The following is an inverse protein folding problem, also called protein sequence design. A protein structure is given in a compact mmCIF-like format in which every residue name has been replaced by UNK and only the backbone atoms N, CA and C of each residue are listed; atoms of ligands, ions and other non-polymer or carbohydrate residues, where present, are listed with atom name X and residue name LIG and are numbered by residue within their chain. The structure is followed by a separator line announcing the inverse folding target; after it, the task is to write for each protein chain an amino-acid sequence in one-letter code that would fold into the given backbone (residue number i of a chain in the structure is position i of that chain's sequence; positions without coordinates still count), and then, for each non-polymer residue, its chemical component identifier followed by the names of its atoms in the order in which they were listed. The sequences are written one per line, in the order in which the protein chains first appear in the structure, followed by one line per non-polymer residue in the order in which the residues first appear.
data_IF_898269272205
#
_entry.id   IF_898269272205
#
_cell.length_a   1.000
_cell.length_b   1.000
_cell.length_c   1.000
_cell.angle_alpha   90.00
_cell.angle_beta   90.00
_cell.angle_gamma   90.00
#
_symmetry.space_group_name_H-M   'P 1'
#
loop_
_entity.id
_entity.type
_entity.pdbx_description
1 polymer ?
#
# COMPACT_ATOMS: atom_id res chain seq x y z
N UNK A 1 -3.26 -41.42 5.19
CA UNK A 1 -3.67 -40.29 6.32
C UNK A 1 -5.33 -39.75 6.60
N UNK A 2 -6.29 -40.02 7.61
CA UNK A 2 -7.71 -40.27 7.63
C UNK A 2 -7.90 -38.72 7.08
N UNK A 3 -8.91 -37.79 6.20
CA UNK A 3 -8.99 -37.05 6.25
C UNK A 3 -9.32 -36.22 7.24
N UNK A 4 -9.12 -34.67 7.52
CA UNK A 4 -8.72 -34.04 8.71
C UNK A 4 -11.05 -33.84 8.82
N UNK A 5 -11.00 -33.79 10.32
CA UNK A 5 -12.75 -33.87 10.27
C UNK A 5 -12.79 -32.67 11.23
N UNK A 6 -14.09 -32.24 10.60
CA UNK A 6 -14.18 -30.66 11.26
C UNK A 6 -15.20 -31.25 12.32
N UNK A 7 -14.82 -30.67 13.40
CA UNK A 7 -15.20 -30.45 15.44
C UNK A 7 -15.07 -29.55 15.96
N UNK A 8 -16.02 -29.02 16.79
CA UNK A 8 -16.28 -27.65 17.75
C UNK A 8 -14.76 -27.55 18.05
N UNK A 9 -14.12 -26.06 17.70
CA UNK A 9 -13.23 -25.95 18.32
C UNK A 9 -11.67 -25.76 16.90
N UNK A 10 -12.39 -26.47 16.07
CA UNK A 10 -11.72 -26.35 14.61
C UNK A 10 -11.51 -25.08 14.04
N UNK A 11 -10.92 -24.93 13.25
CA UNK A 11 -10.61 -23.00 13.08
C UNK A 11 -10.14 -23.57 11.64
N UNK A 12 -10.76 -22.60 10.55
CA UNK A 12 -10.69 -22.42 8.99
C UNK A 12 -10.41 -21.41 8.93
N UNK A 13 -9.89 -21.17 7.55
CA UNK A 13 -9.67 -19.67 6.87
C UNK A 13 -10.60 -19.62 5.78
N UNK A 14 -11.33 -18.81 5.34
CA UNK A 14 -12.62 -18.63 5.06
C UNK A 14 -12.64 -16.77 4.28
N UNK A 15 -13.39 -17.14 3.50
CA UNK A 15 -13.90 -15.58 3.02
C UNK A 15 -15.19 -15.29 2.12
N UNK A 16 -15.27 -14.31 1.75
CA UNK A 16 -16.47 -13.81 1.18
C UNK A 16 -17.48 -14.76 0.22
N UNK A 17 -16.58 -15.23 -0.30
CA UNK A 17 -16.81 -16.64 -0.83
C UNK A 17 -17.86 -17.74 -0.18
N UNK A 18 -17.44 -18.11 0.51
CA UNK A 18 -17.69 -19.05 1.92
C UNK A 18 -18.53 -18.50 2.65
N UNK A 19 -18.39 -17.02 3.03
CA UNK A 19 -19.43 -16.51 4.25
C UNK A 19 -19.52 -15.25 3.84
N UNK A 20 -20.81 -14.32 2.70
CA UNK A 20 -21.17 -13.28 2.28
C UNK A 20 -20.96 -12.49 3.46
N UNK A 21 -21.03 -12.79 4.93
CA UNK A 21 -21.23 -11.24 5.58
C UNK A 21 -19.66 -10.86 5.78
N UNK A 22 -18.45 -11.63 5.64
CA UNK A 22 -17.32 -11.36 5.41
C UNK A 22 -16.70 -10.25 4.23
N UNK A 23 -16.33 -9.04 4.89
CA UNK A 23 -15.46 -8.26 3.67
C UNK A 23 -14.17 -8.86 3.34
N UNK A 24 -13.39 -9.79 3.87
CA UNK A 24 -12.36 -10.33 3.56
C UNK A 24 -12.39 -11.61 4.09
N UNK A 25 -11.18 -12.69 3.46
CA UNK A 25 -10.29 -13.76 4.21
C UNK A 25 -10.00 -13.63 5.41
N UNK A 26 -10.81 -14.44 6.29
CA UNK A 26 -10.52 -14.09 7.91
C UNK A 26 -10.16 -15.58 8.74
N UNK A 27 -9.77 -15.79 9.97
CA UNK A 27 -10.17 -17.40 10.55
C UNK A 27 -11.14 -17.24 11.21
N UNK A 28 -11.67 -18.21 11.32
CA UNK A 28 -13.06 -18.74 11.68
C UNK A 28 -12.97 -20.06 12.71
N UNK A 29 -13.38 -19.96 14.04
CA UNK A 29 -13.73 -20.81 15.05
C UNK A 29 -15.29 -21.69 14.51
N UNK A 30 -15.34 -22.85 14.70
CA UNK A 30 -16.31 -23.59 14.51
C UNK A 30 -16.77 -23.60 15.83
N UNK A 31 -17.71 -23.24 16.64
CA UNK A 31 -18.77 -23.26 17.96
C UNK A 31 -19.74 -24.22 18.02
N UNK A 32 -20.42 -24.61 17.23
CA UNK A 32 -21.62 -26.05 17.17
C UNK A 32 -21.53 -26.34 15.39
N UNK A 33 -22.49 -27.92 16.08
CA UNK A 33 -21.99 -28.51 14.76
C UNK A 33 -23.77 -29.09 14.51
N UNK A 34 -24.19 -29.05 13.42
CA UNK A 34 -25.31 -29.19 13.17
C UNK A 34 -25.56 -30.45 12.03
N UNK A 35 -25.77 -31.33 11.81
CA UNK A 35 -25.80 -32.04 10.92
C UNK A 35 -24.40 -32.09 9.91
N UNK A 36 -24.84 -31.77 8.47
CA UNK A 36 -24.00 -31.70 7.60
C UNK A 36 -23.40 -29.98 7.79
N UNK A 37 -24.14 -29.01 8.69
CA UNK A 37 -23.67 -27.74 8.62
C UNK A 37 -22.71 -27.61 9.93
N UNK A 38 -22.43 -26.04 10.18
CA UNK A 38 -21.86 -25.82 11.50
C UNK A 38 -21.74 -24.21 11.53
N UNK A 39 -22.11 -23.95 12.19
CA UNK A 39 -22.01 -22.49 12.95
C UNK A 39 -20.46 -22.51 13.40
N UNK A 40 -20.07 -20.98 13.13
CA UNK A 40 -18.95 -20.42 13.25
C UNK A 40 -18.78 -19.17 13.78
N UNK A 41 -17.90 -18.68 14.66
CA UNK A 41 -17.40 -17.17 14.75
C UNK A 41 -16.16 -16.88 14.50
N UNK A 42 -15.91 -15.67 14.43
CA UNK A 42 -14.57 -14.82 14.08
C UNK A 42 -13.73 -15.43 15.20
N UNK A 43 -12.40 -15.68 14.44
CA UNK A 43 -11.28 -15.35 15.87
C UNK A 43 -10.68 -14.30 15.98
N UNK A 44 -10.65 -13.97 17.21
CA UNK A 44 -9.92 -12.43 17.14
C UNK A 44 -8.49 -13.09 17.75
N UNK A 45 -7.67 -12.26 16.46
CA UNK A 45 -6.36 -12.35 16.71
C UNK A 45 -5.79 -11.42 16.73
N UNK A 46 -5.12 -10.59 18.29
CA UNK A 46 -4.81 -9.26 19.06
C UNK A 46 -4.55 -8.02 17.79
N UNK A 47 -5.50 -7.38 17.73
CA UNK A 47 -4.99 -6.14 16.69
C UNK A 47 -5.18 -5.79 15.60
N UNK A 48 -6.40 -6.60 15.29
CA UNK A 48 -7.40 -5.85 14.52
C UNK A 48 -8.42 -5.18 15.47
N UNK A 49 -8.63 -3.81 14.89
CA UNK A 49 -9.93 -3.04 15.07
C UNK A 49 -10.89 -3.82 14.72
N UNK A 50 -11.41 -4.31 15.63
CA UNK A 50 -12.91 -4.60 15.66
C UNK A 50 -13.50 -4.07 16.75
N UNK A 51 -14.37 -2.99 16.50
CA UNK A 51 -15.10 -1.84 17.27
C UNK A 51 -15.54 -2.93 18.76
N UNK A 52 -15.00 -2.20 19.73
CA UNK A 52 -15.79 -3.14 20.97
C UNK A 52 -17.02 -3.33 21.02
N UNK A 53 -17.55 -4.61 20.49
CA UNK A 53 -18.90 -5.09 20.80
C UNK A 53 -18.76 -6.66 20.84
N UNK A 54 -19.36 -7.02 21.88
CA UNK A 54 -18.99 -8.41 22.23
C UNK A 54 -19.93 -9.33 21.27
N UNK A 55 -19.30 -9.35 20.21
CA UNK A 55 -20.07 -9.76 18.87
C UNK A 55 -21.02 -11.67 18.94
N UNK A 56 -22.04 -11.30 18.89
CA UNK A 56 -22.63 -12.56 18.92
C UNK A 56 -22.44 -13.19 17.62
N UNK A 57 -21.61 -12.79 16.41
CA UNK A 57 -21.42 -13.11 15.42
C UNK A 57 -20.81 -14.22 14.81
N UNK A 58 -22.38 -15.32 15.36
CA UNK A 58 -22.38 -16.54 14.88
C UNK A 58 -22.67 -16.04 13.12
N UNK A 59 -22.32 -16.55 12.10
CA UNK A 59 -22.30 -16.14 11.21
C UNK A 59 -23.32 -17.39 10.44
N UNK A 60 -24.07 -17.21 9.54
CA UNK A 60 -24.85 -17.96 8.72
C UNK A 60 -23.90 -19.68 8.55
N UNK A 61 -24.73 -20.86 9.31
CA UNK A 61 -24.40 -22.08 9.21
C UNK A 61 -23.38 -22.35 7.95
N UNK A 62 -22.25 -22.80 7.95
CA UNK A 62 -21.28 -23.11 6.59
C UNK A 62 -21.64 -24.79 6.62
N UNK A 63 -21.40 -25.22 4.88
CA UNK A 63 -21.08 -26.56 4.80
C UNK A 63 -20.09 -27.22 5.45
N UNK A 64 -20.07 -28.29 6.64
CA UNK A 64 -19.11 -28.63 7.02
C UNK A 64 -17.50 -29.10 6.13
N UNK A 65 -18.61 -29.62 4.80
CA UNK A 65 -17.49 -30.35 3.79
C UNK A 65 -16.69 -28.68 2.98
N UNK A 66 -17.31 -27.01 3.54
CA UNK A 66 -16.56 -26.25 2.57
C UNK A 66 -15.40 -26.34 4.13
N UNK A 67 -15.75 -26.12 4.89
CA UNK A 67 -14.90 -26.08 6.39
C UNK A 67 -13.42 -26.98 6.54
N UNK A 68 -13.65 -28.24 5.63
CA UNK A 68 -13.14 -29.48 5.64
C UNK A 68 -11.93 -29.17 4.59
N UNK A 69 -12.37 -28.50 3.78
CA UNK A 69 -11.61 -28.20 2.36
C UNK A 69 -10.34 -26.67 2.71
N UNK A 70 -10.37 -26.14 3.80
CA UNK A 70 -10.34 -24.92 4.90
C UNK A 70 -9.78 -25.30 6.21
N UNK A 71 -9.21 -26.49 6.30
CA UNK A 71 -8.75 -26.80 7.82
C UNK A 71 -7.75 -26.31 8.57
N UNK A 72 -7.32 -25.60 9.16
CA UNK A 72 -5.97 -25.08 9.93
C UNK A 72 -5.55 -25.44 10.52
N UNK A 73 -4.17 -25.90 10.21
CA UNK A 73 -3.45 -27.03 10.92
C UNK A 73 -3.04 -26.69 12.07
N UNK A 74 -2.76 -27.49 13.27
CA UNK A 74 -1.96 -26.59 14.14
C UNK A 74 -0.19 -26.22 14.21
N UNK A 75 0.29 -26.29 13.18
CA UNK A 75 1.18 -25.39 12.62
C UNK A 75 1.07 -24.09 11.85
N UNK A 76 0.14 -23.94 11.11
CA UNK A 76 -0.63 -23.04 10.70
C UNK A 76 -1.00 -22.13 11.68
N UNK A 77 -1.49 -22.74 13.10
CA UNK A 77 -1.90 -21.56 14.00
C UNK A 77 -0.83 -20.96 14.86
N UNK A 78 0.10 -21.33 15.16
CA UNK A 78 1.53 -20.91 15.24
C UNK A 78 2.32 -19.72 15.06
N UNK A 79 1.82 -19.30 13.97
CA UNK A 79 2.09 -18.00 12.61
C UNK A 79 1.00 -17.43 12.09
N UNK A 80 -0.36 -18.15 11.92
CA UNK A 80 -1.12 -17.43 11.86
C UNK A 80 -0.61 -16.54 10.32
N UNK A 81 -0.38 -17.24 9.11
CA UNK A 81 0.26 -16.65 7.89
C UNK A 81 -0.96 -15.80 7.52
N UNK A 82 -2.36 -16.59 7.30
CA UNK A 82 -3.70 -16.30 7.08
C UNK A 82 -3.99 -14.55 7.16
N UNK A 83 -3.28 -14.00 8.35
CA UNK A 83 -3.72 -12.49 8.76
C UNK A 83 -3.05 -11.80 7.92
N UNK A 84 -2.02 -11.69 7.31
CA UNK A 84 -1.18 -10.92 6.73
C UNK A 84 -2.20 -11.33 4.93
N UNK A 85 -2.74 -12.13 4.50
CA UNK A 85 -3.32 -12.47 3.05
C UNK A 85 -4.04 -11.03 2.96
N UNK A 86 -4.01 -9.91 1.62
CA UNK A 86 -4.49 -8.77 1.47
C UNK A 86 -4.23 -8.34 2.28
N UNK A 87 -3.44 -8.04 2.79
CA UNK A 87 -2.90 -6.62 3.17
C UNK A 87 -0.96 -6.26 3.43
N UNK A 88 -0.95 -4.75 2.62
CA UNK A 88 0.19 -4.75 2.92
C UNK A 88 1.25 -5.31 3.98
N UNK A 89 2.56 -5.01 3.75
CA UNK A 89 3.88 -5.66 4.73
C UNK A 89 4.63 -5.25 4.08
N UNK A 90 5.92 -4.34 4.75
CA UNK A 90 7.20 -4.59 5.17
C UNK A 90 7.80 -5.72 5.06
N UNK A 91 8.89 -6.38 4.53
CA UNK A 91 9.58 -7.43 4.97
C UNK A 91 11.30 -7.24 4.49
N UNK A 92 11.77 -8.05 4.97
CA UNK A 92 13.31 -8.49 4.17
C UNK A 92 13.79 -8.96 3.43
N UNK A 93 13.97 -8.64 2.41
CA UNK A 93 14.77 -9.34 1.24
C UNK A 93 15.36 -10.56 1.69
N UNK A 94 15.48 -11.53 1.03
CA UNK A 94 15.43 -12.88 1.73
C UNK A 94 16.58 -13.53 0.95
N UNK A 95 16.85 -12.85 -0.43
CA UNK A 95 17.76 -13.13 -1.46
C UNK A 95 17.53 -11.64 -2.85
N UNK A 96 18.63 -11.92 -3.51
CA UNK A 96 18.88 -11.18 -4.40
C UNK A 96 20.12 -9.94 -4.04
N UNK A 97 20.11 -9.25 -5.48
CA UNK A 97 21.15 -7.99 -4.99
C UNK A 97 20.40 -6.98 -3.55
N UNK A 98 19.64 -7.42 -3.02
CA UNK A 98 18.84 -6.30 -2.13
C UNK A 98 18.84 -6.91 -0.67
N UNK A 99 19.20 -8.17 -0.60
CA UNK A 99 19.75 -9.16 0.77
C UNK A 99 19.58 -8.16 1.78
N UNK A 100 18.92 -8.24 2.90
CA UNK A 100 18.90 -7.11 4.23
C UNK A 100 18.64 -5.76 4.29
N UNK A 101 17.84 -5.69 2.99
CA UNK A 101 16.94 -4.80 2.98
C UNK A 101 15.13 -4.61 3.20
N UNK A 102 14.76 -3.88 3.22
CA UNK A 102 13.17 -3.50 4.14
C UNK A 102 12.77 -3.08 2.33
N UNK A 103 11.80 -3.63 2.01
CA UNK A 103 11.32 -3.67 1.09
C UNK A 103 9.35 -3.46 1.29
N UNK A 104 9.02 -3.02 0.05
CA UNK A 104 7.35 -3.13 0.64
C UNK A 104 5.98 -3.96 -0.20
N UNK A 105 5.30 -4.80 -0.16
CA UNK A 105 4.96 -5.73 -0.79
C UNK A 105 3.28 -5.64 -0.30
N UNK A 106 2.49 -6.68 -0.77
CA UNK A 106 0.70 -6.83 -0.58
C UNK A 106 1.10 -8.82 -0.50
N UNK A 107 0.63 -9.13 0.55
CA UNK A 107 0.58 -10.70 0.59
C UNK A 107 -0.90 -11.30 0.01
N UNK A 108 -0.49 -11.74 -1.39
CA UNK A 108 -1.51 -12.34 -2.32
C UNK A 108 -2.02 -13.67 -1.36
N UNK A 109 -1.51 -14.47 -1.16
CA UNK A 109 -1.66 -16.26 -0.38
C UNK A 109 -0.49 -16.65 -0.05
N UNK A 110 -0.87 -17.36 1.44
CA UNK A 110 0.42 -18.16 1.78
C UNK A 110 0.12 -19.61 1.27
N UNK A 111 1.47 -20.40 1.25
CA UNK A 111 1.71 -21.59 1.92
C UNK A 111 2.05 -22.29 3.27
N UNK A 112 1.84 -23.22 3.38
CA UNK A 112 2.34 -23.96 4.48
C UNK A 112 3.28 -25.57 3.79
N UNK A 113 4.58 -25.29 4.04
CA UNK A 113 5.31 -26.40 4.16
C UNK A 113 6.02 -26.98 5.43
N UNK A 114 5.09 -28.41 5.71
CA UNK A 114 5.44 -28.75 7.01
C UNK A 114 5.00 -27.73 8.09
N UNK A 115 5.66 -27.39 8.48
CA UNK A 115 5.72 -26.05 9.96
C UNK A 115 6.04 -25.22 9.43
N UNK A 116 6.48 -24.96 8.25
CA UNK A 116 6.86 -23.66 7.72
C UNK A 116 5.88 -22.65 7.22
N UNK A 117 5.32 -21.50 7.15
CA UNK A 117 4.65 -20.72 6.55
C UNK A 117 5.52 -19.66 5.86
N UNK A 118 5.08 -19.89 4.96
CA UNK A 118 5.61 -18.88 3.27
C UNK A 118 4.52 -17.68 2.62
N UNK A 119 4.60 -16.47 3.35
CA UNK A 119 4.09 -15.58 2.54
C UNK A 119 4.72 -15.37 0.91
N UNK A 120 3.17 -15.56 -0.31
CA UNK A 120 3.25 -14.93 -1.18
C UNK A 120 3.55 -13.38 -1.68
N UNK A 121 4.35 -12.96 -1.97
CA UNK A 121 4.07 -11.47 -1.73
C UNK A 121 4.78 -10.67 -3.31
N UNK A 122 3.55 -9.75 -3.50
CA UNK A 122 3.58 -8.86 -5.32
C UNK A 122 4.19 -8.00 -4.16
N UNK A 123 5.19 -7.21 -5.10
CA UNK A 123 5.82 -6.01 -4.81
C UNK A 123 6.27 -5.11 -6.49
N UNK A 124 6.53 -3.75 -6.47
CA UNK A 124 6.73 -3.12 -7.54
C UNK A 124 7.60 -4.28 -8.25
N UNK A 125 9.03 -4.84 -8.10
CA UNK A 125 9.87 -5.45 -9.23
C UNK A 125 9.51 -7.01 -9.26
N UNK A 126 8.30 -7.17 -8.93
CA UNK A 126 8.06 -8.73 -8.95
C UNK A 126 7.05 -9.38 -8.05
N UNK A 127 7.40 -10.34 -8.00
CA UNK A 127 7.19 -11.90 -6.50
C UNK A 127 8.29 -12.04 -6.14
N UNK A 128 8.02 -12.36 -4.83
CA UNK A 128 8.94 -13.24 -3.91
C UNK A 128 7.98 -13.92 -2.90
N UNK A 129 8.89 -15.24 -2.24
CA UNK A 129 8.42 -15.70 -1.18
C UNK A 129 9.59 -15.67 0.29
N UNK A 130 8.86 -15.36 1.20
CA UNK A 130 9.57 -15.56 2.41
C UNK A 130 8.79 -16.24 3.28
N UNK A 131 9.64 -17.03 3.99
CA UNK A 131 9.25 -17.46 5.05
C UNK A 131 8.85 -16.98 6.20
N UNK A 132 7.70 -16.95 6.59
CA UNK A 132 7.25 -16.26 8.20
C UNK A 132 7.83 -16.72 9.57
N UNK A 133 8.56 -16.13 9.74
CA UNK A 133 9.46 -16.35 11.41
C UNK A 133 8.58 -15.87 12.46
N UNK A 134 8.56 -16.60 13.25
CA UNK A 134 8.30 -16.33 14.98
C UNK A 134 8.38 -14.68 15.58
N UNK A 135 10.42 -14.53 15.56
CA UNK A 135 10.09 -13.21 15.07
C UNK A 135 9.93 -12.51 13.94
N UNK A 136 8.68 -12.16 13.37
CA UNK A 136 7.96 -11.67 11.94
C UNK A 136 9.17 -10.85 11.41
N UNK A 137 9.78 -11.40 10.53
CA UNK A 137 10.89 -10.70 9.48
C UNK A 137 9.59 -10.07 7.92
N UNK A 138 8.34 -10.13 9.01
CA UNK A 138 7.34 -9.32 7.95
C UNK A 138 6.31 -8.36 8.60
N UNK A 139 6.23 -7.37 8.80
CA UNK A 139 5.50 -6.21 9.64
C UNK A 139 4.10 -6.13 8.96
N UNK A 140 3.37 -5.99 9.39
CA UNK A 140 1.46 -5.13 8.87
C UNK A 140 2.15 -3.76 8.63
N UNK A 141 1.66 -3.18 7.82
CA UNK A 141 2.04 -2.03 7.38
C UNK A 141 0.28 -1.22 7.37
N UNK A 142 0.59 0.26 7.52
CA UNK A 142 -1.25 0.98 6.71
C UNK A 142 -0.70 1.04 5.26
N UNK A 143 -1.70 1.41 4.24
CA UNK A 143 -1.94 1.27 3.04
C UNK A 143 -0.95 3.27 2.98
N UNK A 144 -1.17 4.28 3.78
CA UNK A 144 -0.08 5.05 3.94
C UNK A 144 1.57 4.73 3.45
N UNK A 145 1.93 3.82 4.85
CA UNK A 145 3.34 3.31 4.76
C UNK A 145 4.04 2.53 3.51
N UNK A 146 2.92 2.04 2.91
CA UNK A 146 3.07 1.46 1.46
C UNK A 146 3.27 1.90 0.32
N UNK A 147 2.38 2.79 0.35
CA UNK A 147 2.85 4.03 -0.93
C UNK A 147 3.81 4.99 -0.61
N UNK A 148 4.27 5.23 0.58
CA UNK A 148 5.34 6.29 0.96
C UNK A 148 6.56 5.27 0.91
N UNK A 149 6.54 3.97 1.29
CA UNK A 149 7.69 3.07 0.93
C UNK A 149 8.67 3.45 2.30
N UNK A 150 8.13 4.13 3.55
CA UNK A 150 8.49 4.33 4.55
C UNK A 150 9.73 3.61 4.91
N UNK A 151 11.33 4.20 4.38
CA UNK A 151 12.40 2.95 4.89
C UNK A 151 12.77 2.37 4.06
N UNK A 152 12.26 2.29 2.73
CA UNK A 152 12.44 0.95 1.60
C UNK A 152 14.08 1.41 1.33
N UNK A 153 14.96 -0.02 1.17
CA UNK A 153 16.22 -0.12 0.67
C UNK A 153 16.92 0.13 1.52
N UNK A 154 16.63 0.77 3.25
CA UNK A 154 17.12 0.48 4.47
C UNK A 154 17.62 -1.06 4.68
N UNK A 155 18.48 -0.78 5.13
CA UNK A 155 19.68 -2.36 5.90
C UNK A 155 18.46 -2.41 7.16
N UNK A 156 18.56 -3.71 7.37
CA UNK A 156 17.79 -3.95 8.55
C UNK A 156 18.30 -4.28 9.51
N UNK A 157 19.62 -4.51 9.47
CA UNK A 157 20.73 -4.34 10.89
C UNK A 157 20.80 -2.82 11.59
N UNK A 158 21.09 -2.43 10.68
CA UNK A 158 20.83 -0.75 11.25
C UNK A 158 19.58 -0.04 11.33
N UNK A 159 18.61 -0.54 10.93
CA UNK A 159 17.21 -0.16 11.12
C UNK A 159 15.82 -1.85 11.63
N UNK A 160 16.37 -2.31 12.40
CA UNK A 160 15.70 -3.74 12.91
C UNK A 160 14.16 -3.19 12.70
N UNK A 161 12.91 -4.07 13.25
CA UNK A 161 11.87 -4.15 12.92
C UNK A 161 10.62 -3.23 13.06
N UNK A 162 11.12 -2.74 14.94
CA UNK A 162 10.95 -1.86 16.05
C UNK A 162 11.49 -0.55 15.57
N UNK A 163 12.04 -0.33 15.32
CA UNK A 163 12.90 0.79 14.67
C UNK A 163 12.08 1.43 13.62
N UNK A 164 11.88 0.36 12.27
CA UNK A 164 11.00 0.85 11.47
C UNK A 164 9.68 1.39 11.84
N UNK A 165 9.06 0.32 12.62
CA UNK A 165 7.56 0.59 13.58
C UNK A 165 7.62 2.08 13.75
N UNK A 166 8.53 2.41 14.62
CA UNK A 166 8.11 4.00 14.90
C UNK A 166 7.96 4.90 14.08
N UNK A 167 8.62 4.66 13.23
CA UNK A 167 9.25 5.37 11.86
C UNK A 167 7.55 5.62 10.99
N UNK A 168 7.20 4.06 10.71
CA UNK A 168 6.14 3.81 10.08
C UNK A 168 4.90 4.74 11.12
N UNK A 169 5.25 4.63 11.97
CA UNK A 169 4.39 5.79 13.48
C UNK A 169 3.93 6.73 13.16
N UNK A 170 5.24 7.26 13.06
CA UNK A 170 5.55 8.95 13.16
C UNK A 170 4.85 9.67 11.55
N UNK A 171 5.19 8.30 10.46
CA UNK A 171 5.11 9.26 9.49
C UNK A 171 3.30 9.06 9.52
N UNK A 172 2.84 7.76 9.77
CA UNK A 172 1.07 7.80 9.71
C UNK A 172 0.50 9.03 10.39
N UNK A 173 1.14 9.38 11.84
CA UNK A 173 0.77 10.69 12.86
C UNK A 173 1.31 11.92 12.08
N UNK A 174 1.79 12.20 11.22
CA UNK A 174 2.43 13.24 10.47
C UNK A 174 1.27 13.55 9.32
N UNK A 175 0.93 12.36 8.19
CA UNK A 175 0.20 12.58 7.73
C UNK A 175 -1.26 12.59 7.96
N UNK A 176 -1.66 12.01 8.79
CA UNK A 176 -3.43 12.40 9.60
C UNK A 176 -3.33 13.68 10.55
N UNK A 177 -2.42 14.50 10.07
CA UNK A 177 -2.56 16.27 10.56
C UNK A 177 -2.73 16.90 9.26
N UNK A 178 -2.01 16.46 8.22
CA UNK A 178 -2.61 17.20 6.89
C UNK A 178 -4.10 17.26 6.69
N UNK A 179 -4.31 18.34 6.59
CA UNK A 179 -5.47 19.10 5.61
C UNK A 179 -5.40 19.17 3.93
N UNK A 180 -5.47 18.76 3.58
CA UNK A 180 -6.01 19.27 2.13
C UNK A 180 -5.37 17.81 1.17
N UNK A 181 -4.92 17.13 1.47
CA UNK A 181 -4.71 15.98 0.30
C UNK A 181 -3.33 16.04 -0.12
N UNK A 182 -2.78 17.09 0.11
CA UNK A 182 -1.22 17.12 0.25
C UNK A 182 -0.18 16.43 1.30
N UNK A 183 0.84 16.26 0.64
CA UNK A 183 1.96 15.16 1.30
C UNK A 183 2.36 16.66 2.48
N UNK A 184 2.47 16.22 3.96
CA UNK A 184 3.94 17.13 4.34
C UNK A 184 4.98 17.38 3.97
N UNK A 185 5.49 18.25 4.39
CA UNK A 185 7.23 18.55 3.85
C UNK A 185 8.22 17.87 5.08
N UNK A 186 7.69 17.31 5.87
CA UNK A 186 8.58 16.70 7.20
C UNK A 186 8.30 14.71 6.34
N UNK A 187 7.21 14.72 6.22
CA UNK A 187 6.88 13.24 5.49
C UNK A 187 7.95 13.25 4.28
N UNK A 188 7.55 14.48 3.45
CA UNK A 188 8.80 14.23 2.11
C UNK A 188 10.06 14.20 2.27
N UNK A 189 10.21 15.09 3.25
CA UNK A 189 11.53 14.86 3.60
C UNK A 189 12.24 13.83 4.27
N UNK A 190 11.43 12.77 4.98
CA UNK A 190 12.04 11.56 5.83
C UNK A 190 12.24 10.43 4.82
N UNK A 191 11.49 10.71 3.18
CA UNK A 191 11.19 9.67 2.70
C UNK A 191 12.52 8.91 2.02
N UNK A 192 12.90 7.47 1.60
CA UNK A 192 13.98 6.58 1.31
C UNK A 192 13.87 6.52 -0.10
N UNK A 193 12.86 6.81 -0.32
CA UNK A 193 12.34 6.55 -1.93
C UNK A 193 11.41 8.14 -2.40
N UNK A 194 11.88 8.70 -3.11
CA UNK A 194 11.21 9.78 -3.60
C UNK A 194 9.19 9.16 -4.23
N UNK A 195 8.94 10.55 -3.53
CA UNK A 195 7.35 9.52 -3.64
C UNK A 195 6.90 10.08 -4.90
N UNK A 196 6.42 9.56 -6.21
CA UNK A 196 5.87 9.50 -7.45
C UNK A 196 4.40 9.35 -8.01
N UNK A 197 3.69 10.04 -7.86
CA UNK A 197 2.29 9.99 -7.84
C UNK A 197 1.76 9.39 -8.48
N UNK A 198 2.21 9.33 -9.98
CA UNK A 198 1.78 8.87 -11.18
C UNK A 198 2.07 7.09 -10.98
N UNK A 199 3.48 6.86 -10.56
CA UNK A 199 4.12 5.78 -10.32
C UNK A 199 3.18 4.23 -9.85
N UNK A 200 2.79 3.28 -10.89
CA UNK A 200 1.42 2.14 -10.72
C UNK A 200 1.94 1.05 -9.70
N UNK A 201 1.43 0.53 -8.61
CA UNK A 201 1.68 -0.14 -7.43
C UNK A 201 0.75 -1.30 -7.64
N UNK A 202 1.27 -2.68 -7.34
CA UNK A 202 0.41 -3.75 -7.24
C UNK A 202 -0.48 -3.22 -5.58
N UNK A 203 -1.49 -3.56 -5.42
CA UNK A 203 -2.61 -3.86 -4.41
C UNK A 203 -3.62 -5.28 -4.80
N UNK A 204 -4.41 -5.30 -3.74
CA UNK A 204 -4.79 -7.14 -3.47
C UNK A 204 -6.29 -6.94 -3.20
N UNK A 205 -7.47 -6.86 -3.85
CA UNK A 205 -8.64 -7.06 -3.37
C UNK A 205 -8.63 -8.12 -2.12
N UNK A 206 -9.10 -7.46 -0.95
CA UNK A 206 -9.77 -8.26 0.08
C UNK A 206 -10.64 -9.30 -0.18
N UNK A 207 -11.77 -9.13 -0.83
CA UNK A 207 -12.58 -10.12 -1.23
C UNK A 207 -12.63 -11.33 -2.59
N UNK A 208 -11.86 -10.92 -3.27
CA UNK A 208 -11.01 -11.66 -4.29
C UNK A 208 -9.90 -12.15 -4.57
N UNK A 209 -8.88 -12.05 -3.43
CA UNK A 209 -7.15 -11.69 -3.98
C UNK A 209 -6.90 -11.45 -5.15
N UNK A 210 -7.84 -10.92 -5.53
CA UNK A 210 -7.31 -10.64 -7.21
C UNK A 210 -6.38 -9.25 -7.04
N UNK A 211 -5.22 -9.58 -8.01
CA UNK A 211 -4.25 -8.21 -7.94
C UNK A 211 -4.60 -7.00 -9.11
N UNK A 212 -4.97 -5.98 -8.58
CA UNK A 212 -4.92 -4.75 -9.32
C UNK A 212 -3.36 -3.82 -9.38
N UNK A 213 -3.99 -3.21 -10.50
CA UNK A 213 -2.37 -2.17 -10.52
C UNK A 213 -3.22 -0.76 -10.19
N UNK A 214 -2.62 0.17 -9.11
CA UNK A 214 -3.19 1.27 -9.10
C UNK A 214 -2.08 2.52 -8.56
N UNK A 215 -2.29 3.85 -9.23
CA UNK A 215 -1.71 5.04 -8.73
C UNK A 215 -1.72 5.28 -7.50
N UNK A 216 -0.03 5.74 -7.15
CA UNK A 216 0.44 5.83 -5.60
C UNK A 216 -0.32 6.52 -5.05
N UNK A 217 -0.75 7.58 -5.86
CA UNK A 217 -1.84 9.13 -5.17
C UNK A 217 -3.18 8.75 -5.10
N UNK A 218 -3.48 7.82 -6.14
CA UNK A 218 -5.13 7.15 -5.58
C UNK A 218 -4.85 6.73 -4.21
N UNK A 219 -4.12 5.03 -4.07
CA UNK A 219 -4.25 4.98 -2.74
C UNK A 219 -4.11 5.94 -1.70
N UNK A 220 -3.06 6.76 -1.86
CA UNK A 220 -2.96 7.73 -0.84
C UNK A 220 -3.97 8.11 -0.12
N UNK A 221 -4.43 8.98 -1.39
CA UNK A 221 -5.69 9.63 -1.49
C UNK A 221 -7.23 8.83 -0.41
N UNK A 222 -7.31 8.12 -0.91
CA UNK A 222 -8.21 6.63 -0.35
C UNK A 222 -7.71 6.20 1.25
N UNK A 223 -6.37 6.11 1.46
CA UNK A 223 -6.06 5.94 2.56
C UNK A 223 -6.01 6.72 3.65
N UNK A 224 -6.01 8.27 3.22
CA UNK A 224 -6.03 9.74 3.73
C UNK A 224 -6.99 9.64 4.29
N UNK A 225 -8.44 9.92 2.97
CA UNK A 225 -9.92 9.95 3.65
C UNK A 225 -10.68 8.68 4.40
N UNK A 226 -10.36 9.33 5.85
CA UNK A 226 -10.96 8.38 6.84
C UNK A 226 -12.83 8.37 6.67
N UNK A 227 -13.66 8.96 5.82
CA UNK A 227 -14.81 8.77 5.18
C UNK A 227 -14.88 7.84 3.91
N UNK A 228 -13.83 7.20 3.33
CA UNK A 228 -13.64 6.35 2.41
C UNK A 228 -14.06 5.03 2.10
N UNK A 229 -14.86 4.41 1.61
CA UNK A 229 -14.86 2.96 1.36
C UNK A 229 -13.65 2.60 0.97
N UNK A 230 -13.30 1.33 1.74
CA UNK A 230 -11.96 0.43 1.44
C UNK A 230 -11.89 0.06 -0.45
N UNK A 231 -13.50 -0.58 -0.58
CA UNK A 231 -12.80 -0.79 -1.80
C UNK A 231 -12.53 0.18 -2.82
N UNK A 232 -13.04 1.67 -2.92
CA UNK A 232 -12.61 2.80 -3.46
C UNK A 232 -10.84 2.40 -3.95
N UNK A 233 -9.89 2.03 -2.89
CA UNK A 233 -8.66 1.82 -3.26
C UNK A 233 -8.70 0.80 -4.71
N UNK A 234 -9.15 -0.09 -5.11
CA UNK A 234 -9.17 -0.69 -6.02
C UNK A 234 -9.64 -0.96 -6.90
N UNK A 235 -10.28 0.54 -7.17
CA UNK A 235 -10.74 0.83 -8.25
C UNK A 235 -9.70 1.43 -9.55
N UNK A 236 -9.05 1.07 -10.75
CA UNK A 236 -8.67 1.52 -11.74
C UNK A 236 -8.99 3.01 -11.97
N UNK A 237 -8.00 4.04 -11.97
CA UNK A 237 -9.05 5.61 -12.49
C UNK A 237 -9.51 5.29 -14.32
N UNK A 238 -10.11 5.82 -14.19
CA UNK A 238 -10.62 5.79 -15.70
C UNK A 238 -9.22 6.85 -16.18
N UNK A 239 -9.19 6.36 -17.54
CA UNK A 239 -7.46 7.18 -18.34
C UNK A 239 -7.90 8.95 -18.34
N UNK A 240 -9.11 9.45 -18.18
CA UNK A 240 -9.51 10.50 -18.24
C UNK A 240 -8.58 11.38 -17.19
N UNK A 241 -8.65 11.16 -15.91
CA UNK A 241 -8.30 11.84 -14.71
C UNK A 241 -6.62 11.82 -14.50
N UNK A 242 -6.17 11.27 -15.75
CA UNK A 242 -4.03 11.16 -15.59
C UNK A 242 -4.05 12.69 -16.36
N UNK A 243 -5.00 13.36 -16.97
CA UNK A 243 -4.70 14.86 -17.84
C UNK A 243 -4.97 15.93 -17.37
N UNK A 244 -5.07 16.34 -16.02
CA UNK A 244 -5.26 17.39 -15.33
C UNK A 244 -3.71 17.68 -14.52
N UNK A 245 -2.95 18.01 -15.20
CA UNK A 245 -1.96 18.79 -14.77
C UNK A 245 -2.53 20.37 -15.06
N UNK A 246 -2.39 21.04 -14.15
CA UNK A 246 -2.87 22.41 -14.25
C UNK A 246 -2.11 23.29 -14.95
N UNK A 247 -1.94 23.12 -16.27
CA UNK A 247 -1.36 24.21 -17.01
C UNK A 247 -1.95 25.66 -16.78
N UNK A 248 -1.19 26.34 -16.75
CA UNK A 248 -1.37 28.00 -16.44
C UNK A 248 -1.95 28.90 -17.35
N UNK A 249 -3.31 28.57 -17.57
CA UNK A 249 -3.33 28.96 -18.38
C UNK A 249 -3.84 30.72 -18.05
N UNK A 250 -3.19 31.49 -18.81
CA UNK A 250 -3.09 32.83 -18.30
C UNK A 250 -4.80 33.70 -18.82
N UNK A 251 -5.21 33.77 -17.90
CA UNK A 251 -7.00 34.81 -18.68
C UNK A 251 -6.31 36.14 -18.92
N UNK A 252 -6.31 36.35 -20.56
CA UNK A 252 -6.50 37.36 -21.01
C UNK A 252 -8.06 37.79 -20.81
N UNK A 253 -8.85 38.01 -20.14
CA UNK A 253 -9.84 38.90 -20.68
C UNK A 253 -10.07 40.10 -20.97
N UNK A 254 -10.12 40.04 -22.15
CA UNK A 254 -10.63 41.76 -23.30
C UNK A 254 -11.82 42.14 -22.60
N UNK A 255 -11.97 43.61 -21.91
CA UNK A 255 -13.13 44.13 -21.85
C UNK A 255 -13.25 44.72 -22.97
N UNK A 256 -14.51 45.17 -23.08
CA UNK A 256 -15.00 46.81 -24.04
C UNK A 256 -16.34 47.56 -22.70
N UNK A 257 -15.61 48.28 -22.04
CA UNK A 257 -15.69 49.83 -21.74
C UNK A 257 -16.86 50.17 -21.07
N UNK A 258 -16.92 50.91 -19.87
CA UNK A 258 -17.27 52.31 -19.92
C UNK A 258 -17.71 53.18 -18.96
N UNK A 259 -16.54 54.20 -18.42
CA UNK A 259 -16.84 55.11 -17.76
C UNK A 259 -16.15 54.93 -15.95
N UNK A 260 -15.86 55.85 -15.24
CA UNK A 260 -14.99 57.61 -15.63
C UNK A 260 -14.17 57.82 -14.85
N UNK A 261 -13.44 58.98 -15.45
CA UNK A 261 -12.95 59.63 -15.03
C UNK A 261 -12.17 59.84 -13.36
N UNK A 262 -11.00 60.04 -13.03
CA UNK A 262 -10.26 61.40 -12.89
C UNK A 262 -8.85 61.12 -12.88
N UNK A 263 -7.72 62.36 -13.55
CA UNK A 263 -6.42 62.78 -13.08
C UNK A 263 -5.37 62.40 -13.47
N UNK A 264 -4.51 62.61 -14.06
CA UNK A 264 -3.13 63.26 -14.57
C UNK A 264 -2.38 63.30 -13.89
N UNK A 265 -1.32 62.82 -13.85
CA UNK A 265 -0.06 63.56 -14.63
C UNK A 265 1.18 62.89 -15.07
N UNK A 266 1.79 63.37 -16.23
CA UNK A 266 2.12 63.10 -16.99
C UNK A 266 3.91 63.04 -16.58
N UNK A 267 4.55 62.55 -17.61
CA UNK A 267 6.13 62.32 -17.43
C UNK A 267 7.06 61.83 -18.53
N UNK A 268 6.66 61.88 -19.66
CA UNK A 268 7.98 61.83 -21.01
C UNK A 268 8.99 61.91 -20.46
N UNK A 269 10.33 61.01 -20.36
CA UNK A 269 11.64 60.86 -20.79
C UNK A 269 12.22 59.87 -21.37
N UNK A 270 12.46 59.65 -22.65
CA UNK A 270 13.07 58.83 -23.37
C UNK A 270 14.34 58.63 -23.59
N UNK A 271 14.93 57.38 -23.57
CA UNK A 271 16.63 57.73 -23.68
C UNK A 271 17.05 55.98 -24.14
N UNK A 272 17.58 55.96 -25.39
CA UNK A 272 18.13 55.29 -26.27
C UNK A 272 18.83 54.10 -25.61
N UNK A 273 19.41 52.81 -26.36
CA UNK A 273 20.54 52.01 -26.51
C UNK A 273 20.63 51.19 -25.52
N UNK A 274 21.81 50.16 -25.50
CA UNK A 274 22.56 49.29 -26.36
C UNK A 274 22.46 47.61 -26.57
N UNK A 275 22.51 47.36 -27.62
CA UNK A 275 22.61 45.66 -27.49
C UNK A 275 23.44 45.03 -26.87
N UNK A 276 23.39 43.48 -26.83
CA UNK A 276 24.34 42.77 -26.10
C UNK A 276 24.07 41.06 -26.54
N UNK A 277 24.39 40.47 -27.70
CA UNK A 277 24.58 39.35 -28.04
C UNK A 277 25.72 38.91 -27.75
N UNK A 278 26.11 37.51 -27.40
CA UNK A 278 27.14 36.69 -27.18
C UNK A 278 26.33 35.62 -28.24
N UNK A 279 27.52 35.41 -29.45
CA UNK A 279 27.63 34.31 -30.59
C UNK A 279 27.96 32.75 -29.95
N UNK A 280 27.41 32.05 -30.44
CA UNK A 280 28.06 30.47 -30.35
C UNK A 280 29.33 30.74 -31.27
N UNK A 281 30.23 29.63 -30.98
CA UNK A 281 31.12 28.55 -31.81
C UNK A 281 31.66 27.56 -31.30
N UNK A 282 31.60 26.31 -30.88
CA UNK A 282 32.24 25.32 -31.94
C UNK A 282 33.61 25.06 -31.70
N UNK A 283 33.87 24.35 -30.74
CA UNK A 283 34.37 22.85 -31.77
C UNK A 283 35.93 22.53 -31.39
N UNK A 284 37.57 21.83 -31.26
CA UNK A 284 37.23 20.63 -31.59
C UNK A 284 38.30 20.28 -30.64
N UNK A 285 38.18 18.76 -30.28
CA UNK A 285 39.08 17.58 -30.67
C UNK A 285 40.29 16.83 -30.37
N UNK A 286 40.68 15.71 -30.20
CA UNK A 286 42.03 14.76 -29.85
C UNK A 286 41.39 14.55 -28.37
N UNK A 287 41.34 13.14 -27.91
CA UNK A 287 42.06 11.57 -28.46
C UNK A 287 43.23 10.70 -27.87
N UNK A 288 42.68 10.15 -27.66
CA UNK A 288 44.15 8.47 -27.29
C UNK A 288 43.87 8.17 -26.30
N UNK A 289 43.47 7.26 -25.32
CA UNK A 289 44.06 5.44 -25.31
C UNK A 289 44.57 5.41 -24.27
N UNK A 290 44.42 3.79 -24.34
CA UNK A 290 45.14 2.58 -23.70
C UNK A 290 45.13 2.80 -22.08
N UNK A 291 44.98 1.95 -21.00
CA UNK A 291 45.01 0.47 -20.89
C UNK A 291 44.43 -0.63 -19.68
N UNK A 292 44.09 -1.53 -19.95
CA UNK A 292 44.00 -2.62 -19.39
C UNK A 292 44.64 -3.12 -18.36
N UNK A 293 44.69 -3.23 -17.17
CA UNK A 293 45.65 -4.89 -16.50
C UNK A 293 44.39 -5.38 -15.29
#
# INVERSE_FOLDING_TARGET
MPAPVVAVGSIAFVGPVQVPALTEFRYVRVVRIDGSSAHVKLVDLEGDEVEDGESDDEFDPIERRVLQRRLVTDHERILWPGVFVGKPIAFVHAKGPEIDTWAFGVVKRYSMFGREARLHIRYNGGSCKIVLQRASNAIKVDWINYVLQTGAGGNCDVMNARGLLDKLDEVCRLCAKSRGGALPAKVTNTLSVPFEPGEIVPVIRPDTLTGVLVPRQHILKCAMNKKGKKGAMFTPLPETEAAEIPSTKRKVTRDPGRGTAKRAKSTDLAKDSEANTPMSMLLDEDNDDIVEV
#
